data_IF_414332965323
#
_entry.id   IF_414332965323
#
_cell.length_a   1.000
_cell.length_b   1.000
_cell.length_c   1.000
_cell.angle_alpha   90.00
_cell.angle_beta   90.00
_cell.angle_gamma   90.00
#
_symmetry.space_group_name_H-M   'P 1'
#
loop_
_entity.id
_entity.type
_entity.pdbx_description
1 polymer ?
#
# COMPACT_ATOMS: atom_id res chain seq x y z
N UNK A 1 4.98 1.07 13.47
CA UNK A 1 4.47 -0.73 12.75
C UNK A 1 3.26 -0.43 12.92
N UNK A 2 2.25 -0.73 12.39
CA UNK A 2 0.98 -0.88 12.40
C UNK A 2 0.55 -2.35 11.87
N UNK A 3 1.18 -3.48 11.51
CA UNK A 3 0.93 -4.41 11.22
C UNK A 3 1.95 -5.06 10.53
N UNK A 4 2.23 -6.16 10.80
CA UNK A 4 3.49 -7.25 10.58
C UNK A 4 3.12 -8.72 9.86
N UNK A 5 3.52 -9.76 9.52
CA UNK A 5 3.12 -10.92 9.25
C UNK A 5 4.46 -11.45 8.85
N UNK A 6 4.86 -12.60 7.97
CA UNK A 6 5.96 -13.38 7.40
C UNK A 6 6.31 -12.82 5.75
N UNK A 7 5.20 -12.25 5.19
CA UNK A 7 5.35 -12.22 4.18
C UNK A 7 5.19 -10.09 3.70
N UNK A 8 4.52 -9.95 4.84
CA UNK A 8 4.82 -7.97 4.46
C UNK A 8 4.44 -7.32 6.02
N UNK A 9 5.14 -6.19 5.95
CA UNK A 9 5.06 -5.13 7.23
C UNK A 9 4.04 -3.93 6.76
N UNK A 10 3.30 -3.07 7.51
CA UNK A 10 2.71 -1.80 7.53
C UNK A 10 3.43 -0.92 8.17
N UNK A 11 3.55 0.29 7.86
CA UNK A 11 3.97 1.49 8.83
C UNK A 11 2.75 2.59 8.08
N UNK A 12 3.05 3.76 8.98
CA UNK A 12 2.87 5.20 9.08
C UNK A 12 3.74 5.43 7.92
N UNK A 13 3.12 6.41 6.51
CA UNK A 13 4.14 7.20 5.75
C UNK A 13 4.56 8.67 6.67
N UNK A 14 5.57 8.90 6.90
CA UNK A 14 5.78 10.10 7.13
C UNK A 14 5.91 11.60 6.61
N UNK A 15 4.88 11.46 5.16
CA UNK A 15 4.97 12.76 4.49
C UNK A 15 2.97 12.03 4.19
N UNK A 16 2.46 12.20 5.01
CA UNK A 16 0.82 11.62 5.02
C UNK A 16 -0.32 12.37 3.76
N UNK A 17 -1.02 11.86 2.55
CA UNK A 17 -1.67 12.62 2.19
C UNK A 17 -2.87 12.25 1.97
N UNK A 18 -3.38 11.37 3.47
CA UNK A 18 -4.64 11.50 3.96
C UNK A 18 -4.55 11.37 5.21
N UNK A 19 -5.51 11.72 5.82
CA UNK A 19 -5.42 11.23 7.61
C UNK A 19 -5.06 10.24 8.18
N UNK A 20 -5.14 9.00 7.64
CA UNK A 20 -4.68 7.50 7.20
C UNK A 20 -4.06 7.92 6.05
N UNK A 21 -2.70 7.71 5.91
CA UNK A 21 -1.54 7.27 5.16
C UNK A 21 -0.74 5.89 5.63
N UNK A 22 -0.98 4.71 4.74
CA UNK A 22 -0.15 4.14 5.60
C UNK A 22 0.65 3.11 4.34
N UNK A 23 2.11 3.15 4.34
CA UNK A 23 2.64 2.18 3.31
C UNK A 23 2.65 0.69 3.78
N UNK A 24 2.46 -0.62 2.72
CA UNK A 24 1.91 -1.66 2.64
C UNK A 24 3.73 -1.93 2.09
N UNK A 25 4.34 -2.63 2.43
CA UNK A 25 5.64 -3.14 2.11
C UNK A 25 5.92 -5.12 1.82
N UNK A 26 5.95 -5.73 0.97
CA UNK A 26 6.38 -6.95 1.09
C UNK A 26 8.14 -6.89 1.71
N UNK A 27 7.96 -8.14 2.43
CA UNK A 27 9.38 -8.34 3.42
C UNK A 27 10.56 -8.66 1.68
N UNK A 28 10.11 -9.68 1.15
CA UNK A 28 10.98 -9.66 -0.74
C UNK A 28 11.14 -8.67 -1.08
N UNK A 29 12.61 -8.23 -1.64
CA UNK A 29 12.54 -6.67 -2.36
C UNK A 29 12.38 -7.31 -3.66
N UNK A 30 11.35 -6.04 -4.30
CA UNK A 30 10.96 -6.08 -5.45
C UNK A 30 10.70 -4.60 -5.89
N UNK A 31 11.62 -4.15 -6.81
CA UNK A 31 12.11 -2.83 -6.94
C UNK A 31 11.01 -1.96 -8.08
N UNK A 32 9.94 -2.94 -8.89
CA UNK A 32 8.95 -1.99 -9.49
C UNK A 32 7.97 -2.81 -9.44
N UNK A 33 6.70 -3.20 -9.75
CA UNK A 33 5.69 -3.39 -10.48
C UNK A 33 5.90 -4.17 -11.59
N UNK A 34 6.87 -4.12 -12.45
CA UNK A 34 7.51 -4.51 -13.83
C UNK A 34 8.52 -6.13 -13.44
N UNK A 35 8.71 -6.08 -12.10
CA UNK A 35 9.02 -6.78 -11.92
C UNK A 35 8.70 -8.22 -11.07
N UNK A 36 7.48 -8.12 -10.89
CA UNK A 36 6.82 -9.50 -10.17
C UNK A 36 6.75 -10.21 -11.42
N UNK A 37 6.79 -11.35 -10.61
CA UNK A 37 6.79 -12.64 -11.25
C UNK A 37 5.69 -13.74 -10.88
N UNK A 38 5.38 -14.43 -12.09
CA UNK A 38 4.46 -15.41 -11.21
C UNK A 38 4.64 -16.04 -10.42
N UNK A 39 5.67 -16.44 -9.60
CA UNK A 39 6.06 -16.62 -8.28
C UNK A 39 5.23 -15.84 -7.54
N UNK A 40 4.86 -14.54 -7.28
CA UNK A 40 4.56 -13.75 -6.33
C UNK A 40 3.12 -13.28 -6.38
N UNK A 41 2.60 -13.87 -7.13
CA UNK A 41 1.07 -13.91 -6.74
C UNK A 41 0.40 -14.06 -5.71
N UNK A 42 0.50 -15.01 -4.65
CA UNK A 42 0.14 -14.77 -3.45
C UNK A 42 0.87 -13.76 -2.75
N UNK A 43 2.40 -13.28 -2.91
CA UNK A 43 2.58 -11.95 -1.85
C UNK A 43 1.64 -11.11 -2.36
N UNK A 44 1.29 -10.83 -3.46
CA UNK A 44 0.21 -9.39 -4.07
C UNK A 44 -1.05 -9.42 -3.40
N UNK A 45 -1.52 -11.23 -3.45
CA UNK A 45 -2.81 -11.61 -2.70
C UNK A 45 -2.49 -11.22 -1.06
N UNK A 46 -1.48 -11.63 -0.36
CA UNK A 46 -1.24 -11.31 1.08
C UNK A 46 -0.92 -9.49 1.08
N UNK A 47 -0.71 -8.24 0.20
CA UNK A 47 -0.66 -7.29 0.79
C UNK A 47 -1.53 -6.62 0.32
N UNK A 48 -2.65 -7.48 -0.11
CA UNK A 48 -4.26 -6.90 -0.03
C UNK A 48 -5.16 -7.45 1.11
N UNK A 49 -4.93 -8.78 1.46
CA UNK A 49 -5.08 -9.20 2.74
C UNK A 49 -4.78 -8.42 3.60
N UNK A 50 -3.74 -7.71 4.04
CA UNK A 50 -3.10 -7.06 5.09
C UNK A 50 -3.62 -5.33 4.58
N UNK A 51 -4.15 -4.96 3.86
CA UNK A 51 -4.35 -3.50 3.37
C UNK A 51 -5.50 -3.51 4.04
N UNK A 52 -6.59 -4.90 3.90
CA UNK A 52 -8.19 -4.66 4.37
C UNK A 52 -8.50 -4.79 5.65
N UNK A 53 -7.15 -5.80 6.31
CA UNK A 53 -7.18 -5.57 8.05
C UNK A 53 -6.37 -4.44 8.37
N UNK A 54 -5.85 -3.94 8.07
CA UNK A 54 -5.22 -2.51 8.38
C UNK A 54 -5.99 -1.29 8.38
N UNK A 55 -7.12 -1.56 6.71
CA UNK A 55 -8.27 -0.79 6.70
C UNK A 55 -9.14 -0.68 7.86
N UNK A 56 -9.57 -2.01 8.83
CA UNK A 56 -11.04 -2.24 9.43
C UNK A 56 -9.91 -1.80 10.98
N UNK A 57 -9.03 -1.68 11.41
CA UNK A 57 -8.15 -1.84 12.25
C UNK A 57 -7.48 -0.04 12.66
N UNK A 58 -7.73 0.66 11.31
CA UNK A 58 -7.58 2.19 11.24
C UNK A 58 -8.87 2.87 11.04
N UNK A 59 -10.22 2.13 11.33
CA UNK A 59 -11.48 2.30 11.14
C UNK A 59 -11.85 3.14 10.07
N UNK A 60 -11.06 3.03 9.17
CA UNK A 60 -11.37 3.22 7.42
C UNK A 60 -12.26 2.67 6.63
N UNK A 61 -12.61 1.17 6.88
CA UNK A 61 -13.03 0.24 6.30
C UNK A 61 -14.36 0.67 5.55
N UNK A 62 -15.42 1.15 6.60
CA UNK A 62 -16.79 1.82 6.32
C UNK A 62 -16.75 2.72 5.18
N UNK A 63 -16.36 3.93 5.71
CA UNK A 63 -15.93 4.99 4.76
C UNK A 63 -15.68 4.69 3.32
N UNK A 64 -14.64 3.69 3.38
CA UNK A 64 -13.52 3.56 2.10
C UNK A 64 -12.23 4.42 2.10
N UNK A 65 -11.59 3.83 1.49
CA UNK A 65 -10.59 3.44 1.18
C UNK A 65 -9.88 3.67 -0.13
N UNK A 66 -8.34 4.28 -0.42
CA UNK A 66 -7.64 4.07 -1.57
C UNK A 66 -6.35 3.51 -1.79
N UNK A 67 -6.53 2.03 -2.18
CA UNK A 67 -4.90 1.79 -2.74
C UNK A 67 -4.20 1.96 -3.80
N UNK A 68 -2.96 2.61 -3.54
CA UNK A 68 -2.46 3.36 -5.16
C UNK A 68 -1.00 2.53 -5.07
N UNK A 69 -0.79 1.78 -6.19
CA UNK A 69 0.85 1.64 -6.15
C UNK A 69 1.30 1.90 -7.36
N UNK A 70 2.78 2.95 -7.62
CA UNK A 70 3.66 3.38 -8.17
C UNK A 70 4.28 3.05 -9.11
N UNK A 71 4.42 2.80 -10.35
CA UNK A 71 5.04 2.26 -10.96
C UNK A 71 6.21 3.57 -11.94
N UNK A 72 7.27 3.59 -11.52
CA UNK A 72 8.95 4.23 -12.40
C UNK A 72 8.49 5.85 -11.96
N UNK A 73 9.17 6.39 -12.33
CA UNK A 73 9.12 8.31 -11.77
C UNK A 73 8.11 9.05 -12.43
N UNK A 74 7.51 8.63 -13.70
CA UNK A 74 6.21 8.92 -14.03
C UNK A 74 5.02 9.18 -13.75
N UNK A 75 4.73 7.70 -12.72
CA UNK A 75 3.47 7.80 -11.39
C UNK A 75 4.01 8.24 -10.26
N UNK A 76 5.29 8.92 -10.19
CA UNK A 76 5.60 9.15 -8.43
C UNK A 76 6.52 8.07 -7.53
N UNK A 77 6.82 6.89 -8.31
CA UNK A 77 7.82 6.16 -7.77
C UNK A 77 8.92 6.69 -7.04
N UNK A 78 9.06 6.81 -5.53
CA UNK A 78 10.47 7.75 -5.21
C UNK A 78 11.49 6.60 -4.55
N UNK A 79 10.79 5.53 -4.17
CA UNK A 79 11.66 4.49 -3.76
C UNK A 79 11.45 3.33 -4.10
N UNK A 80 12.70 2.52 -4.83
CA UNK A 80 12.93 0.98 -5.58
C UNK A 80 12.62 -0.12 -4.62
N UNK A 81 11.55 0.14 -3.97
CA UNK A 81 11.44 -1.25 -3.32
C UNK A 81 9.46 -1.13 -3.20
N UNK A 82 8.67 -1.99 -3.94
CA UNK A 82 7.19 -1.80 -4.62
C UNK A 82 6.41 -1.44 -2.63
N UNK A 83 5.50 -0.81 -2.81
CA UNK A 83 5.08 -0.47 -1.40
C UNK A 83 3.53 0.48 -2.15
N UNK A 84 2.85 -0.25 -1.28
CA UNK A 84 1.33 -0.11 -1.55
C UNK A 84 0.58 1.12 -0.39
N UNK A 85 0.27 2.28 -1.12
CA UNK A 85 0.28 3.40 -0.07
C UNK A 85 -1.43 2.87 0.29
N UNK A 86 -1.96 2.64 1.08
CA UNK A 86 -2.78 2.76 1.92
C UNK A 86 -3.59 4.69 2.40
N UNK A 87 -5.06 4.71 1.73
CA UNK A 87 -5.17 6.14 2.41
C UNK A 87 -6.60 5.89 2.40
N UNK A 88 -6.53 6.92 4.02
CA UNK A 88 -8.63 6.75 3.67
C UNK A 88 -8.30 8.15 4.84
N UNK A 89 -10.03 8.16 5.17
CA UNK A 89 -10.39 8.81 6.71
C UNK A 89 -10.52 10.42 5.99
N UNK A 90 -10.65 10.58 4.60
CA UNK A 90 -11.03 11.85 3.95
C UNK A 90 -11.86 11.22 3.07
N UNK A 91 -12.87 12.47 1.98
CA UNK A 91 -13.23 11.94 0.74
C UNK A 91 -12.13 12.31 -0.22
N UNK A 92 -12.16 11.50 -1.50
CA UNK A 92 -11.18 11.31 -2.17
C UNK A 92 -11.52 11.99 -3.97
N UNK A 93 -11.23 13.12 -4.07
CA UNK A 93 -11.35 13.36 -5.67
C UNK A 93 -10.94 12.34 -7.24
N UNK A 94 -11.80 12.30 -7.74
CA UNK A 94 -10.99 11.82 -9.01
C UNK A 94 -10.67 12.38 -10.24
N UNK A 95 -9.94 13.07 -11.00
CA UNK A 95 -8.72 11.52 -10.50
C UNK A 95 -7.90 11.40 -9.84
N UNK A 96 -7.49 10.08 -9.47
CA UNK A 96 -6.54 9.60 -8.45
C UNK A 96 -5.20 10.36 -8.21
N UNK A 97 -4.51 11.40 -8.65
CA UNK A 97 -3.54 11.92 -8.54
C UNK A 97 -3.59 12.86 -10.21
#
# INVERSE_FOLDING_TARGET
MVYQDSSVVAFKDINPKAPVHILIVPRKHIATLLDLEPGDRELVGDVFAAASQVARDQGIAENGFRVVANCGPGAGQSVYHIHFHLLGGRHFSWPPG
#
